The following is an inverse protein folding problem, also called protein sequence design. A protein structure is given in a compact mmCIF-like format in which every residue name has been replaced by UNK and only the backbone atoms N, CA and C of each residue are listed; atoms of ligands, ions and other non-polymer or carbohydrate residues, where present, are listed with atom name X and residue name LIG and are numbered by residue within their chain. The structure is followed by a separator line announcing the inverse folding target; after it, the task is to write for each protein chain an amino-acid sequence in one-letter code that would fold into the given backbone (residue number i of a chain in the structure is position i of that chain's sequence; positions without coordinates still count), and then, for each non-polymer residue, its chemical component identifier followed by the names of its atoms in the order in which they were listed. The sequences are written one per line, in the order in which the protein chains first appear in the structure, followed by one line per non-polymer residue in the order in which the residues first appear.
data_IF_160151886491
#
_entry.id   IF_160151886491
#
_cell.length_a   1.000
_cell.length_b   1.000
_cell.length_c   1.000
_cell.angle_alpha   90.00
_cell.angle_beta   90.00
_cell.angle_gamma   90.00
#
_symmetry.space_group_name_H-M   'P 1'
#
loop_
_entity.id
_entity.type
_entity.pdbx_description
1 polymer ?
#
# COMPACT_ATOMS: atom_id res chain seq x y z
N UNK A 1 -0.08 -75.79 -5.64
CA UNK A 1 -0.77 -74.46 -5.50
C UNK A 1 0.30 -73.56 -6.53
N UNK A 2 0.34 -73.09 -7.72
CA UNK A 2 -0.80 -72.32 -8.72
C UNK A 2 -0.33 -71.02 -8.19
N UNK A 3 -0.38 -70.06 -9.22
CA UNK A 3 -0.38 -68.69 -9.24
C UNK A 3 -0.94 -67.46 -9.00
N UNK A 4 -0.94 -66.60 -9.15
CA UNK A 4 -1.25 -64.82 -9.73
C UNK A 4 -0.68 -63.49 -8.40
N UNK A 5 0.56 -62.90 -9.18
CA UNK A 5 -0.06 -61.90 -10.07
C UNK A 5 -1.02 -61.21 -9.57
N UNK A 6 -0.24 -59.74 -8.72
CA UNK A 6 -1.34 -58.31 -8.70
C UNK A 6 -0.76 -57.33 -9.29
N UNK A 7 -0.54 -57.45 -10.50
CA UNK A 7 -0.58 -55.98 -11.44
C UNK A 7 -1.22 -54.68 -10.31
N UNK A 8 -0.51 -53.46 -9.80
CA UNK A 8 -1.04 -52.26 -10.07
C UNK A 8 0.27 -51.33 -9.65
N UNK A 9 0.27 -50.59 -10.58
CA UNK A 9 1.04 -49.33 -11.26
C UNK A 9 0.46 -48.34 -10.25
N UNK A 10 1.38 -47.76 -9.83
CA UNK A 10 1.43 -46.29 -8.98
C UNK A 10 2.22 -45.52 -9.05
N UNK A 11 1.86 -44.56 -10.00
CA UNK A 11 1.71 -42.90 -9.81
C UNK A 11 3.62 -42.32 -10.07
N UNK A 12 3.96 -42.26 -11.06
CA UNK A 12 4.34 -41.12 -11.60
C UNK A 12 5.03 -39.94 -10.66
N UNK A 13 6.17 -39.90 -10.32
CA UNK A 13 6.73 -38.68 -9.85
C UNK A 13 7.63 -38.56 -10.25
N UNK A 14 7.62 -37.13 -11.08
CA UNK A 14 8.84 -36.41 -11.53
C UNK A 14 8.63 -34.98 -11.64
N UNK A 15 8.68 -33.81 -11.03
CA UNK A 15 8.71 -32.73 -10.73
C UNK A 15 9.68 -31.97 -12.05
N UNK A 16 9.22 -31.11 -12.61
CA UNK A 16 10.07 -30.44 -13.39
C UNK A 16 11.29 -29.79 -13.40
N UNK A 17 12.31 -30.33 -14.43
CA UNK A 17 13.98 -29.86 -14.18
C UNK A 17 13.91 -28.66 -14.37
N UNK A 18 14.75 -28.51 -13.84
CA UNK A 18 15.18 -26.61 -14.09
C UNK A 18 15.77 -26.00 -15.51
N UNK A 19 15.45 -24.80 -16.37
CA UNK A 19 16.79 -24.39 -17.17
C UNK A 19 16.87 -23.53 -16.74
N UNK A 20 18.32 -22.74 -16.27
CA UNK A 20 19.13 -21.71 -15.74
C UNK A 20 20.04 -21.29 -17.19
N UNK A 21 19.92 -20.25 -17.81
CA UNK A 21 20.84 -19.61 -18.16
C UNK A 21 20.36 -18.17 -18.80
N UNK A 22 21.12 -17.06 -18.87
CA UNK A 22 21.95 -16.56 -17.76
C UNK A 22 22.17 -15.16 -18.68
N UNK A 23 22.99 -14.54 -17.84
CA UNK A 23 24.14 -13.39 -17.78
C UNK A 23 23.38 -11.61 -18.47
N UNK A 24 24.14 -10.75 -18.22
CA UNK A 24 25.33 -9.83 -17.77
C UNK A 24 25.49 -8.57 -17.10
N UNK A 25 26.15 -8.40 -15.90
CA UNK A 25 26.34 -7.28 -15.50
C UNK A 25 26.38 -6.15 -16.43
N UNK A 26 25.95 -4.96 -16.22
CA UNK A 26 26.69 -3.63 -15.97
C UNK A 26 26.78 -3.13 -14.29
N UNK A 27 27.93 -1.97 -14.18
CA UNK A 27 28.81 -1.96 -12.87
C UNK A 27 27.73 -0.39 -12.26
N UNK A 28 28.40 0.04 -11.75
CA UNK A 28 27.97 1.47 -11.18
C UNK A 28 28.84 2.24 -11.48
N UNK A 29 28.08 3.93 -12.15
CA UNK A 29 28.71 4.99 -11.98
C UNK A 29 28.84 5.86 -11.10
N UNK A 30 30.04 5.98 -10.56
CA UNK A 30 29.94 7.10 -9.27
C UNK A 30 30.39 8.48 -10.02
N UNK A 31 29.54 9.29 -8.80
CA UNK A 31 29.29 10.39 -9.19
C UNK A 31 30.19 11.60 -10.07
N UNK A 32 29.52 13.11 -10.48
CA UNK A 32 29.81 14.26 -10.40
C UNK A 32 28.99 15.04 -10.78
N UNK A 33 29.19 16.19 -9.48
CA UNK A 33 27.91 17.40 -8.97
C UNK A 33 28.89 18.21 -10.29
N UNK A 34 27.81 19.27 -10.72
CA UNK A 34 27.98 20.47 -11.34
C UNK A 34 27.02 21.38 -10.76
N UNK A 35 27.18 22.47 -10.37
CA UNK A 35 26.65 23.21 -9.69
C UNK A 35 26.72 24.62 -10.41
N UNK A 36 25.82 25.34 -11.48
CA UNK A 36 25.99 26.57 -12.15
C UNK A 36 24.80 26.49 -12.78
N UNK A 37 23.71 27.40 -12.14
CA UNK A 37 23.64 28.89 -11.75
C UNK A 37 23.07 29.39 -13.50
N UNK A 38 21.72 29.84 -13.38
CA UNK A 38 21.18 31.00 -13.77
C UNK A 38 20.20 30.32 -15.39
N UNK A 39 19.02 30.28 -15.21
CA UNK A 39 18.10 31.36 -16.16
C UNK A 39 17.19 30.89 -17.27
N UNK A 40 15.95 30.65 -16.66
CA UNK A 40 15.01 30.92 -18.26
C UNK A 40 14.64 29.34 -18.80
N UNK A 41 13.20 29.33 -18.68
CA UNK A 41 12.57 28.80 -19.35
C UNK A 41 11.95 27.33 -19.38
N UNK A 42 10.60 27.22 -19.55
CA UNK A 42 10.05 25.85 -18.64
C UNK A 42 9.71 25.76 -17.40
N UNK A 43 8.63 26.50 -17.23
CA UNK A 43 7.52 25.85 -16.42
C UNK A 43 6.65 24.93 -16.27
N UNK A 44 7.45 23.73 -15.91
CA UNK A 44 6.10 22.45 -15.74
C UNK A 44 5.18 23.19 -14.86
N UNK A 45 3.86 22.79 -15.15
CA UNK A 45 2.57 23.05 -15.11
C UNK A 45 2.40 22.56 -13.63
N UNK A 46 2.99 23.34 -12.62
CA UNK A 46 2.10 23.33 -11.07
C UNK A 46 0.72 23.74 -11.54
N UNK A 47 -0.44 23.48 -11.20
CA UNK A 47 -1.34 23.77 -10.46
C UNK A 47 -2.75 23.27 -11.50
N UNK A 48 -3.87 22.74 -10.45
CA UNK A 48 -5.10 22.57 -10.36
C UNK A 48 -5.69 21.44 -9.33
N UNK A 49 -4.93 20.72 -9.22
CA UNK A 49 -5.78 19.46 -8.36
C UNK A 49 -5.28 19.04 -7.23
N UNK A 50 -3.88 19.73 -6.75
CA UNK A 50 -3.44 19.54 -5.79
C UNK A 50 -3.83 20.70 -4.45
N UNK A 51 -5.00 20.02 -3.49
CA UNK A 51 -5.61 20.49 -2.59
C UNK A 51 -4.51 20.56 -1.40
N UNK A 52 -4.12 21.62 -0.93
CA UNK A 52 -3.41 21.40 0.06
C UNK A 52 -3.93 20.19 1.35
N UNK A 53 -2.65 19.47 1.81
CA UNK A 53 -2.85 18.36 2.57
C UNK A 53 -3.36 18.73 3.89
N UNK A 54 -4.22 20.00 4.01
CA UNK A 54 -5.00 20.78 5.35
C UNK A 54 -6.63 21.40 4.42
N UNK A 55 -6.64 20.94 3.21
CA UNK A 55 -8.00 20.86 2.89
C UNK A 55 -9.21 20.01 3.65
N UNK A 56 -9.72 20.93 4.54
CA UNK A 56 -10.82 20.84 5.72
C UNK A 56 -11.71 19.86 4.54
N UNK A 57 -12.23 20.13 3.70
CA UNK A 57 -13.37 20.03 2.82
C UNK A 57 -12.87 18.42 2.19
N UNK A 58 -11.95 17.82 2.26
CA UNK A 58 -11.35 16.54 1.84
C UNK A 58 -10.90 16.13 2.91
N UNK A 59 -11.06 16.14 4.35
CA UNK A 59 -10.90 15.54 5.31
C UNK A 59 -12.56 14.76 5.82
N UNK A 60 -13.25 15.44 5.23
CA UNK A 60 -14.38 15.07 5.60
C UNK A 60 -15.24 13.70 4.59
N UNK A 61 -14.63 13.07 3.36
CA UNK A 61 -14.66 12.20 3.23
C UNK A 61 -14.71 10.73 3.27
N UNK A 62 -13.49 10.43 4.19
CA UNK A 62 -12.97 9.49 4.70
C UNK A 62 -12.84 9.21 6.22
N UNK A 63 -13.59 7.90 6.52
CA UNK A 63 -13.85 7.63 8.28
C UNK A 63 -12.80 6.67 8.39
N UNK A 64 -11.58 6.29 8.87
CA UNK A 64 -10.80 5.55 9.31
C UNK A 64 -11.75 4.40 10.07
N UNK A 65 -11.88 3.18 10.21
CA UNK A 65 -12.10 2.39 11.24
C UNK A 65 -11.25 1.63 11.98
N UNK A 66 -11.32 1.99 13.85
CA UNK A 66 -9.89 1.67 13.95
C UNK A 66 -10.33 0.71 15.23
N UNK A 67 -9.42 -0.29 15.48
CA UNK A 67 -9.49 -0.93 16.93
C UNK A 67 -8.56 -0.25 17.89
N UNK A 68 -8.84 0.00 19.18
CA UNK A 68 -7.80 0.40 19.95
C UNK A 68 -7.00 -1.02 20.52
N UNK A 69 -5.84 -1.20 20.78
CA UNK A 69 -4.70 -1.99 20.82
C UNK A 69 -4.42 -1.80 22.50
N UNK A 70 -3.85 -0.72 22.89
CA UNK A 70 -3.32 -0.56 24.08
C UNK A 70 -3.41 1.14 24.09
N UNK A 71 -2.91 1.94 25.27
CA UNK A 71 -2.30 3.04 25.35
C UNK A 71 -2.03 3.74 24.35
N UNK A 72 -2.72 4.64 23.47
CA UNK A 72 -2.06 5.52 22.05
C UNK A 72 -1.98 4.87 21.14
N UNK A 73 -1.91 3.40 20.96
CA UNK A 73 -1.99 2.59 20.15
C UNK A 73 -3.29 1.87 19.13
N UNK A 74 -3.55 1.99 18.01
CA UNK A 74 -4.19 1.09 17.16
C UNK A 74 -4.34 0.39 16.14
N UNK A 75 -4.96 0.01 15.92
CA UNK A 75 -5.37 -0.83 14.63
C UNK A 75 -6.17 -0.47 13.67
N UNK A 76 -5.47 0.25 12.33
CA UNK A 76 -6.88 0.74 11.14
C UNK A 76 -6.92 -0.78 10.84
N UNK A 77 -8.26 -0.84 10.56
CA UNK A 77 -9.01 -2.18 9.94
C UNK A 77 -10.03 -1.93 9.41
N UNK A 78 -10.06 -0.89 8.48
CA UNK A 78 -10.79 -0.68 7.11
C UNK A 78 -11.18 1.38 7.20
N UNK A 79 -11.81 1.27 6.04
CA UNK A 79 -11.86 2.96 5.33
C UNK A 79 -13.33 2.72 4.64
N UNK A 80 -13.98 3.72 4.99
CA UNK A 80 -15.68 4.45 4.51
C UNK A 80 -14.90 5.85 3.85
N UNK A 81 -15.14 5.70 2.54
CA UNK A 81 -15.32 6.54 1.79
C UNK A 81 -16.93 7.18 1.34
N UNK A 82 -16.65 8.53 1.41
CA UNK A 82 -18.65 8.85 1.27
C UNK A 82 -18.17 10.58 1.03
N UNK A 83 -18.75 10.77 0.25
CA UNK A 83 -19.44 12.01 -0.76
C UNK A 83 -20.68 12.84 -0.39
N UNK A 84 -20.81 13.67 0.64
CA UNK A 84 -21.49 14.60 0.76
C UNK A 84 -22.32 15.39 0.19
N UNK A 85 -21.79 15.69 -0.81
CA UNK A 85 -22.14 16.53 -1.91
C UNK A 85 -24.05 15.65 -2.48
N UNK A 86 -23.30 14.19 -2.85
CA UNK A 86 -23.88 13.18 -3.48
C UNK A 86 -24.80 12.16 -2.41
N UNK A 87 -24.08 12.78 -1.03
CA UNK A 87 -25.21 11.86 -0.03
C UNK A 87 -24.72 10.56 -0.39
N UNK A 88 -24.26 10.33 -1.13
CA UNK A 88 -23.32 8.56 -1.27
C UNK A 88 -22.07 8.28 -0.73
N UNK A 89 -22.13 6.77 -0.53
CA UNK A 89 -20.85 6.14 -0.21
C UNK A 89 -19.74 5.84 -1.31
N UNK A 90 -18.88 6.51 -1.56
CA UNK A 90 -17.76 5.98 -2.48
C UNK A 90 -17.27 4.77 -2.45
N UNK A 91 -16.85 4.12 -1.31
CA UNK A 91 -16.43 2.98 -1.65
C UNK A 91 -16.35 1.80 0.36
N UNK A 92 -16.07 1.27 0.65
CA UNK A 92 -16.12 0.15 1.75
C UNK A 92 -14.87 -0.60 1.91
N UNK A 93 -13.69 -0.49 2.12
CA UNK A 93 -12.52 -0.70 2.05
C UNK A 93 -12.18 -2.11 3.77
N UNK A 94 -11.48 -2.95 3.60
CA UNK A 94 -11.06 -3.86 4.85
C UNK A 94 -9.45 -3.89 4.38
N UNK A 95 -8.81 -3.56 5.55
CA UNK A 95 -7.70 -4.07 5.60
C UNK A 95 -6.76 -3.82 6.88
N UNK A 96 -5.39 -4.21 6.90
CA UNK A 96 -5.18 -4.09 8.52
C UNK A 96 -3.77 -3.34 8.38
N UNK A 97 -3.87 -2.34 9.31
CA UNK A 97 -2.23 -2.07 9.26
C UNK A 97 -1.52 -2.38 9.87
N UNK A 98 -1.58 -2.95 11.09
CA UNK A 98 -1.22 -3.48 11.97
C UNK A 98 -0.88 -2.60 13.07
N UNK A 99 -0.37 -2.68 14.20
CA UNK A 99 -0.35 -1.54 15.08
C UNK A 99 0.52 -0.52 14.96
N UNK A 100 0.01 1.01 15.12
CA UNK A 100 0.60 1.84 14.77
C UNK A 100 0.03 3.15 16.26
N UNK A 101 0.72 3.95 16.13
CA UNK A 101 0.28 5.20 17.36
C UNK A 101 -1.29 5.73 16.35
N UNK A 102 -1.73 6.29 17.47
CA UNK A 102 -2.80 6.49 16.95
C UNK A 102 -2.62 7.89 15.88
N UNK A 103 -2.18 8.77 16.13
CA UNK A 103 -1.50 9.59 15.16
C UNK A 103 -1.11 9.24 13.99
N UNK A 104 -1.05 7.82 13.64
CA UNK A 104 -0.71 7.34 12.07
C UNK A 104 -1.98 6.89 11.39
N UNK A 105 -2.88 7.47 12.17
CA UNK A 105 -4.45 7.41 11.14
C UNK A 105 -4.73 7.94 10.26
N UNK A 106 -3.78 9.29 10.62
CA UNK A 106 -3.96 10.30 9.84
C UNK A 106 -3.33 10.56 8.22
N UNK A 107 -2.24 9.46 7.95
CA UNK A 107 -1.53 9.03 7.06
C UNK A 107 -2.58 8.27 5.90
N UNK A 108 -3.16 7.50 6.64
CA UNK A 108 -4.47 6.69 6.20
C UNK A 108 -5.36 7.34 5.40
N UNK A 109 -5.85 8.18 6.18
CA UNK A 109 -7.12 9.67 6.35
C UNK A 109 -6.39 10.26 4.79
N UNK A 110 -5.23 10.86 4.78
CA UNK A 110 -4.80 11.49 3.52
C UNK A 110 -4.31 10.82 2.29
N UNK A 111 -3.86 9.76 2.15
CA UNK A 111 -3.91 8.76 1.43
C UNK A 111 -5.06 8.47 0.60
N UNK A 112 -6.46 8.36 1.48
CA UNK A 112 -7.13 7.64 0.70
C UNK A 112 -8.68 9.20 0.60
N UNK A 113 -8.11 9.98 0.91
CA UNK A 113 -8.62 11.48 0.63
C UNK A 113 -9.04 11.76 -1.08
N UNK A 114 -8.38 11.23 -1.91
CA UNK A 114 -8.62 11.39 -3.26
C UNK A 114 -9.35 10.14 -3.80
N UNK A 115 -9.42 8.85 -3.26
CA UNK A 115 -10.30 7.80 -3.17
C UNK A 115 -11.23 8.16 -3.79
N UNK A 116 -11.90 8.13 -5.29
CA UNK A 116 -13.36 7.91 -5.48
C UNK A 116 -14.23 6.59 -5.65
N UNK A 117 -13.71 5.26 -5.77
CA UNK A 117 -13.82 3.84 -5.96
C UNK A 117 -13.22 3.02 -5.51
N UNK A 118 -13.33 2.02 -4.96
CA UNK A 118 -12.62 1.11 -3.95
C UNK A 118 -11.59 0.51 -4.37
N UNK A 119 -11.19 0.47 -5.77
CA UNK A 119 -9.85 0.15 -6.53
C UNK A 119 -8.85 1.42 -6.40
N UNK A 120 -9.54 2.84 -6.48
CA UNK A 120 -8.63 3.58 -5.72
C UNK A 120 -7.86 3.45 -4.40
N UNK A 121 -8.76 3.29 -3.87
CA UNK A 121 -8.15 3.50 -2.23
C UNK A 121 -7.61 1.84 -1.90
N UNK A 122 -7.85 0.70 -2.70
CA UNK A 122 -6.77 -0.02 -2.52
C UNK A 122 -5.64 0.20 -3.14
N UNK A 123 -5.58 0.95 -4.18
CA UNK A 123 -3.97 1.86 -4.79
C UNK A 123 -3.51 2.60 -3.47
N UNK A 124 -3.94 2.99 -3.49
CA UNK A 124 -3.76 4.16 -2.24
C UNK A 124 -3.31 3.46 -1.18
N UNK A 125 -3.45 2.15 -0.65
CA UNK A 125 -3.03 1.59 0.75
C UNK A 125 -1.29 1.35 0.87
N UNK A 126 -1.19 0.77 -0.81
CA UNK A 126 0.46 1.07 -0.34
C UNK A 126 0.95 2.42 -0.35
N UNK A 127 0.57 3.40 -0.39
CA UNK A 127 0.87 4.79 -0.39
C UNK A 127 0.79 4.72 1.24
N UNK A 128 -0.42 4.76 1.56
CA UNK A 128 -1.21 4.82 3.26
C UNK A 128 0.09 4.15 4.11
N UNK A 129 0.82 2.94 3.77
CA UNK A 129 1.66 1.93 4.67
C UNK A 129 2.85 2.36 4.49
N UNK A 130 3.50 3.08 3.67
CA UNK A 130 4.50 3.58 3.69
C UNK A 130 4.54 4.74 4.40
N UNK A 131 4.12 5.55 4.06
CA UNK A 131 3.84 6.84 5.13
C UNK A 131 3.69 6.88 6.68
N UNK A 132 2.36 5.97 7.22
CA UNK A 132 2.34 5.26 8.10
C UNK A 132 4.04 4.83 9.24
N UNK A 133 4.80 4.17 8.30
CA UNK A 133 5.61 3.38 8.63
C UNK A 133 6.47 3.84 9.95
N UNK A 134 6.64 5.02 9.90
CA UNK A 134 7.11 5.78 10.69
C UNK A 134 6.45 5.99 12.30
N UNK A 135 5.30 5.09 12.18
CA UNK A 135 4.33 5.55 13.07
C UNK A 135 4.21 3.96 14.11
N UNK A 136 4.86 2.91 13.20
CA UNK A 136 4.26 1.80 13.50
C UNK A 136 4.68 1.27 15.37
N UNK A 137 4.34 0.38 15.64
CA UNK A 137 4.40 -0.11 17.10
C UNK A 137 4.09 -1.28 17.16
N UNK A 138 5.16 -1.98 18.38
CA UNK A 138 4.69 -3.40 18.55
C UNK A 138 3.67 -3.43 19.82
N UNK A 139 2.97 -4.32 19.46
CA UNK A 139 1.95 -4.48 20.29
C UNK A 139 2.16 -4.28 21.97
N UNK A 140 3.41 -5.13 22.74
CA UNK A 140 3.98 -4.70 24.04
C UNK A 140 4.29 -3.41 24.15
N UNK A 141 4.65 -2.75 22.95
CA UNK A 141 5.09 -1.01 23.33
C UNK A 141 3.84 0.14 23.36
N UNK A 142 2.72 -0.82 24.04
CA UNK A 142 1.44 0.08 24.02
C UNK A 142 0.85 -0.66 25.24
#
# INVERSE_FOLDING_TARGET
MSRRSLSRSVWTRFAPVLAIAGAVALAPGLALAQYSGGGGGGGSDGGANFAPIDDYVNRRTVTIRTVPVGVGCIRAVGAVGYDPRLNQRLFDIRFDSGVIAAVGVSAYENALSGARTGADAQRALAGAARDAARYRRDQRSC
#
